data_IF_496881267075
#
_entry.id   IF_496881267075
#
_cell.length_a   1.000
_cell.length_b   1.000
_cell.length_c   1.000
_cell.angle_alpha   90.00
_cell.angle_beta   90.00
_cell.angle_gamma   90.00
#
_symmetry.space_group_name_H-M   'P 1'
#
loop_
_entity.id
_entity.type
_entity.pdbx_description
1 polymer ?
#
# COMPACT_ATOMS: atom_id res chain seq x y z
N UNK A 1 8.46 -18.76 28.80
CA UNK A 1 8.20 -17.69 27.90
C UNK A 1 9.35 -17.73 25.71
N UNK A 2 8.08 -18.27 25.21
CA UNK A 2 8.64 -18.68 23.82
C UNK A 2 8.94 -16.98 23.34
N UNK A 3 10.28 -17.56 22.92
CA UNK A 3 11.01 -16.91 22.94
C UNK A 3 10.41 -16.59 21.05
N UNK A 4 9.72 -14.95 21.03
CA UNK A 4 9.28 -14.83 19.73
C UNK A 4 10.01 -14.57 18.52
N UNK A 5 10.24 -15.60 17.84
CA UNK A 5 11.17 -15.35 16.29
C UNK A 5 10.90 -14.21 15.71
N UNK A 6 12.00 -13.14 16.01
CA UNK A 6 11.83 -12.25 14.96
C UNK A 6 11.87 -12.58 13.67
N UNK A 7 10.46 -11.90 13.32
CA UNK A 7 10.62 -12.12 11.45
C UNK A 7 11.67 -11.32 10.94
N UNK A 8 12.03 -12.02 9.67
CA UNK A 8 12.79 -11.51 9.13
C UNK A 8 12.60 -10.75 8.03
N UNK A 9 13.48 -9.23 8.15
CA UNK A 9 12.91 -8.28 7.18
C UNK A 9 13.24 -8.61 5.51
N UNK A 10 12.60 -7.96 5.19
CA UNK A 10 12.13 -8.46 3.12
C UNK A 10 13.91 -8.49 3.10
N UNK A 11 15.12 -7.45 3.00
CA UNK A 11 16.64 -7.48 2.68
C UNK A 11 16.99 -8.43 3.22
N UNK A 12 17.15 -8.90 4.14
CA UNK A 12 17.52 -10.61 5.08
C UNK A 12 16.96 -11.44 4.71
N UNK A 13 15.40 -11.61 4.30
CA UNK A 13 15.01 -12.98 3.38
C UNK A 13 15.36 -12.60 1.85
N UNK A 14 15.60 -11.78 1.08
CA UNK A 14 16.31 -11.71 -0.55
C UNK A 14 17.56 -12.16 -0.15
N UNK A 15 18.39 -11.42 0.06
CA UNK A 15 19.90 -11.60 0.36
C UNK A 15 19.94 -13.42 0.68
N UNK A 16 19.36 -13.38 1.64
CA UNK A 16 19.05 -15.39 2.31
C UNK A 16 18.73 -16.10 1.26
N UNK A 17 17.68 -15.71 0.36
CA UNK A 17 17.28 -16.61 -0.64
C UNK A 17 18.33 -16.32 -1.88
N UNK A 18 18.98 -15.36 -2.42
CA UNK A 18 19.74 -15.16 -3.41
C UNK A 18 21.08 -16.28 -2.88
N UNK A 19 21.24 -15.91 -1.94
CA UNK A 19 22.52 -16.70 -1.60
C UNK A 19 22.64 -18.23 -1.55
N UNK A 20 21.11 -18.82 -1.25
CA UNK A 20 20.75 -20.09 -0.86
C UNK A 20 20.91 -20.69 -2.21
N UNK A 21 20.32 -19.84 -3.67
CA UNK A 21 19.83 -20.05 -4.98
C UNK A 21 21.48 -20.45 -5.32
N UNK A 22 22.29 -19.38 -5.30
CA UNK A 22 23.50 -19.29 -5.90
C UNK A 22 24.37 -20.82 -5.44
N UNK A 23 24.06 -21.15 -3.92
CA UNK A 23 24.61 -22.01 -3.55
C UNK A 23 23.75 -23.75 -4.05
N UNK A 24 23.09 -23.94 -4.31
CA UNK A 24 22.43 -24.66 -4.63
C UNK A 24 22.41 -25.26 -6.67
N UNK A 25 22.68 -24.20 -7.07
CA UNK A 25 23.18 -24.19 -8.68
C UNK A 25 24.87 -24.48 -8.56
N UNK A 26 25.28 -23.79 -7.71
CA UNK A 26 27.17 -24.65 -7.77
C UNK A 26 27.17 -25.63 -7.41
N UNK A 27 26.15 -26.10 -6.37
CA UNK A 27 26.34 -28.01 -6.00
C UNK A 27 25.18 -28.38 -6.29
N UNK A 28 24.93 -28.19 -7.59
CA UNK A 28 23.28 -29.06 -8.10
C UNK A 28 23.86 -30.56 -8.21
N UNK A 29 24.70 -30.98 -8.78
CA UNK A 29 24.70 -32.68 -8.39
C UNK A 29 24.55 -33.49 -6.69
N UNK A 30 25.25 -32.30 -5.97
CA UNK A 30 24.92 -33.10 -4.74
C UNK A 30 23.80 -33.23 -3.78
N UNK A 31 23.02 -31.77 -4.14
CA UNK A 31 21.34 -31.82 -3.64
C UNK A 31 20.54 -32.27 -4.35
N UNK A 32 20.82 -32.67 -5.82
CA UNK A 32 20.34 -33.49 -6.45
C UNK A 32 20.10 -35.14 -5.99
N UNK A 33 20.81 -35.42 -5.60
CA UNK A 33 20.65 -36.89 -4.71
C UNK A 33 20.24 -36.82 -3.94
N UNK A 34 20.07 -36.05 -3.10
CA UNK A 34 19.24 -35.44 -1.78
C UNK A 34 17.76 -35.04 -2.07
N UNK A 35 17.36 -34.88 -3.33
CA UNK A 35 15.60 -34.60 -4.16
C UNK A 35 15.56 -33.29 -4.25
N UNK A 36 16.65 -32.83 -4.16
CA UNK A 36 16.55 -30.84 -4.90
C UNK A 36 16.99 -30.66 -6.21
N UNK A 37 15.89 -31.04 -6.96
CA UNK A 37 16.30 -30.94 -8.62
C UNK A 37 16.49 -29.42 -9.17
N UNK A 38 16.62 -29.50 -10.11
CA UNK A 38 17.00 -28.37 -11.11
C UNK A 38 15.54 -27.36 -11.34
N UNK A 39 14.17 -28.22 -11.34
CA UNK A 39 13.16 -27.69 -11.17
C UNK A 39 12.68 -26.79 -10.22
N UNK A 40 13.15 -27.25 -8.84
CA UNK A 40 12.73 -26.40 -7.46
C UNK A 40 13.74 -25.29 -7.53
N UNK A 41 15.09 -25.43 -8.09
CA UNK A 41 15.77 -24.14 -8.00
C UNK A 41 15.30 -23.00 -8.82
N UNK A 42 14.77 -23.37 -10.15
CA UNK A 42 14.39 -22.62 -10.90
C UNK A 42 12.86 -22.05 -10.72
N UNK A 43 12.17 -22.80 -9.69
CA UNK A 43 10.73 -22.23 -9.56
C UNK A 43 11.06 -20.89 -8.09
N UNK A 44 12.36 -21.78 -6.87
CA UNK A 44 12.59 -20.63 -6.23
C UNK A 44 13.08 -19.50 -6.64
N UNK A 45 14.20 -19.79 -7.52
CA UNK A 45 14.62 -17.89 -8.00
C UNK A 45 13.16 -17.34 -8.85
N UNK A 46 12.83 -18.03 -9.99
CA UNK A 46 10.93 -17.46 -10.06
C UNK A 46 10.27 -16.89 -8.66
N UNK A 47 9.92 -17.78 -7.90
CA UNK A 47 9.05 -17.06 -6.39
C UNK A 47 9.90 -15.62 -6.01
N UNK A 48 11.38 -15.93 -6.35
CA UNK A 48 12.10 -14.69 -5.58
C UNK A 48 11.92 -13.62 -5.84
N UNK A 49 11.97 -13.32 -7.40
CA UNK A 49 12.50 -12.36 -8.19
C UNK A 49 10.04 -11.50 -8.67
N UNK A 50 9.58 -12.78 -8.53
CA UNK A 50 8.50 -12.35 -8.27
C UNK A 50 8.09 -11.36 -6.64
N UNK A 51 8.68 -12.14 -5.50
CA UNK A 51 8.43 -11.00 -4.46
C UNK A 51 9.06 -9.57 -4.55
N UNK A 52 10.39 -9.67 -5.03
CA UNK A 52 10.96 -8.61 -5.71
C UNK A 52 10.21 -7.96 -6.37
N UNK A 53 9.72 -8.32 -7.20
CA UNK A 53 8.84 -7.68 -8.40
C UNK A 53 7.53 -6.54 -7.51
N UNK A 54 6.55 -7.68 -6.69
CA UNK A 54 5.82 -7.04 -5.78
C UNK A 54 5.82 -6.30 -4.81
N UNK A 55 7.44 -6.46 -3.93
CA UNK A 55 7.90 -5.11 -3.01
C UNK A 55 8.03 -3.77 -3.64
N UNK A 56 8.12 -3.99 -5.26
CA UNK A 56 8.44 -2.53 -6.29
C UNK A 56 7.17 -2.28 -6.35
N UNK A 57 6.36 -2.84 -6.89
CA UNK A 57 4.89 -2.39 -7.01
C UNK A 57 4.49 -1.78 -5.91
N UNK A 58 4.54 -2.65 -4.84
CA UNK A 58 3.80 -2.00 -3.00
C UNK A 58 4.48 -0.56 -3.12
N UNK A 59 5.97 -0.49 -3.30
CA UNK A 59 6.21 0.97 -3.12
C UNK A 59 5.61 2.17 -3.69
N UNK A 60 5.20 1.31 -5.12
CA UNK A 60 4.94 2.74 -6.26
C UNK A 60 3.44 2.93 -6.08
N UNK A 61 2.32 2.12 -5.07
CA UNK A 61 1.38 2.28 -4.70
C UNK A 61 1.02 2.91 -3.87
N UNK A 62 2.09 3.20 -2.63
CA UNK A 62 1.99 3.62 -1.67
C UNK A 62 2.88 5.03 -1.95
N UNK A 63 3.82 5.20 -2.84
CA UNK A 63 3.71 6.95 -3.54
C UNK A 63 2.38 6.95 -4.46
N UNK A 64 2.16 6.59 -4.91
CA UNK A 64 0.31 6.81 -5.89
C UNK A 64 -0.73 7.25 -5.13
N UNK A 65 -0.68 6.69 -3.95
CA UNK A 65 -1.83 6.70 -2.47
C UNK A 65 -1.29 8.00 -1.80
N UNK A 66 -0.40 8.19 -1.74
CA UNK A 66 0.11 9.71 -0.99
C UNK A 66 -0.32 11.09 -1.65
N UNK A 67 0.25 10.82 -3.10
CA UNK A 67 -0.27 11.68 -3.81
C UNK A 67 -1.68 11.89 -4.13
N UNK A 68 -1.89 10.36 -3.82
CA UNK A 68 -3.96 11.21 -4.44
C UNK A 68 -4.66 11.58 -3.01
N UNK A 69 -3.92 11.06 -1.99
CA UNK A 69 -4.53 11.84 -0.70
C UNK A 69 -3.98 13.22 -0.59
N UNK A 70 -3.17 14.11 -0.93
CA UNK A 70 -2.82 15.07 -0.52
C UNK A 70 -3.73 15.52 -1.71
N UNK A 71 -3.69 15.43 -3.06
CA UNK A 71 -4.80 15.74 -3.94
C UNK A 71 -6.15 15.92 -3.68
N UNK A 72 -6.63 15.00 -2.78
CA UNK A 72 -8.24 14.53 -2.47
C UNK A 72 -8.59 15.79 -1.21
N UNK A 73 -7.37 16.02 -0.22
CA UNK A 73 -6.91 16.77 0.97
C UNK A 73 -7.30 18.20 0.23
N UNK A 74 -6.50 18.71 -0.46
CA UNK A 74 -6.64 19.76 -0.79
C UNK A 74 -8.11 19.99 -1.64
N UNK A 75 -8.83 19.46 -2.28
CA UNK A 75 -10.15 19.65 -3.39
C UNK A 75 -10.83 19.50 -1.88
N UNK A 76 -11.25 18.59 -0.86
CA UNK A 76 -11.74 18.71 -0.32
C UNK A 76 -11.88 20.48 1.09
N UNK A 77 -10.87 20.52 0.97
CA UNK A 77 -10.84 22.20 1.86
C UNK A 77 -11.17 22.90 1.09
N UNK A 78 -11.18 23.05 -0.50
CA UNK A 78 -11.62 23.98 -1.66
C UNK A 78 -13.21 23.73 -1.62
N UNK A 79 -13.51 22.32 -1.50
CA UNK A 79 -14.95 22.24 -1.78
C UNK A 79 -15.71 22.62 -0.18
N UNK A 80 -15.24 22.66 1.05
CA UNK A 80 -15.66 22.85 2.12
C UNK A 80 -15.72 24.41 2.16
N UNK A 81 -14.87 25.38 1.84
CA UNK A 81 -14.92 26.88 1.66
C UNK A 81 -15.97 27.31 1.02
N UNK A 82 -16.19 26.87 -0.12
CA UNK A 82 -17.35 26.69 -0.86
C UNK A 82 -18.81 26.81 -0.56
N UNK A 83 -19.03 26.01 0.43
CA UNK A 83 -19.69 25.19 1.10
C UNK A 83 -20.17 26.49 1.84
N UNK A 84 -19.22 26.92 3.15
CA UNK A 84 -19.20 27.88 3.85
C UNK A 84 -19.82 29.32 3.65
N UNK A 85 -19.12 29.47 2.59
CA UNK A 85 -19.49 30.76 2.07
C UNK A 85 -20.98 30.76 1.14
N UNK A 86 -21.32 29.70 0.96
CA UNK A 86 -22.68 29.46 0.43
C UNK A 86 -24.06 29.08 1.22
N UNK A 87 -23.46 29.18 2.30
CA UNK A 87 -24.16 28.55 3.21
C UNK A 87 -24.20 30.25 4.17
N UNK A 88 -23.35 31.31 4.43
CA UNK A 88 -23.41 32.41 4.84
C UNK A 88 -24.15 33.12 4.04
N UNK A 89 -23.70 33.04 2.37
CA UNK A 89 -24.62 33.92 1.71
C UNK A 89 -26.72 33.93 1.52
N UNK A 90 -26.61 32.64 1.97
CA UNK A 90 -28.05 31.97 1.78
C UNK A 90 -28.68 32.17 3.13
N UNK A 91 -27.31 32.58 4.75
CA UNK A 91 -28.37 33.22 5.99
C UNK A 91 -28.45 34.25 5.56
N UNK A 92 -27.74 35.19 4.92
CA UNK A 92 -28.10 36.81 4.83
C UNK A 92 -29.21 37.14 3.61
N UNK A 93 -29.61 36.07 2.50
CA UNK A 93 -30.35 36.62 1.74
C UNK A 93 -31.91 35.97 2.21
N UNK A 94 -31.70 35.21 2.36
CA UNK A 94 -33.03 34.16 2.76
C UNK A 94 -33.61 33.90 4.15
N UNK A 95 -35.12 34.36 4.50
CA UNK A 95 -34.77 34.05 6.06
C UNK A 95 -35.03 32.44 6.29
N UNK A 96 -35.36 31.98 7.84
CA UNK A 96 -34.56 31.10 8.31
C UNK A 96 -35.68 29.59 8.05
N UNK A 97 -36.71 29.77 7.53
CA UNK A 97 -37.79 28.49 7.36
C UNK A 97 -37.25 28.27 5.94
N UNK A 98 -36.72 28.87 5.31
CA UNK A 98 -36.37 28.00 3.45
C UNK A 98 -34.87 27.89 3.46
N UNK A 99 -34.04 27.45 4.85
CA UNK A 99 -32.64 27.16 4.69
C UNK A 99 -32.31 25.69 4.59
N UNK A 100 -33.60 24.95 5.12
CA UNK A 100 -33.74 23.09 4.78
C UNK A 100 -33.65 23.16 3.19
N UNK A 101 -34.34 23.82 2.65
CA UNK A 101 -33.83 23.82 0.73
C UNK A 101 -32.33 23.56 0.34
N UNK A 102 -31.74 24.14 0.77
CA UNK A 102 -30.12 24.11 1.07
C UNK A 102 -29.29 23.21 2.19
N UNK A 103 -30.17 21.93 2.52
CA UNK A 103 -29.69 21.07 3.01
C UNK A 103 -28.73 21.48 4.60
N UNK A 104 -29.52 22.92 5.02
CA UNK A 104 -29.36 23.74 6.38
C UNK A 104 -30.29 23.32 7.31
N UNK A 105 -30.04 22.38 7.72
CA UNK A 105 -30.92 21.86 9.22
C UNK A 105 -30.89 22.63 10.24
N UNK A 106 -31.47 23.45 11.37
CA UNK A 106 -31.35 23.87 12.36
C UNK A 106 -31.12 22.73 13.46
N UNK A 107 -30.01 22.57 14.12
CA UNK A 107 -30.69 22.32 15.37
C UNK A 107 -30.69 22.67 16.67
N UNK A 108 -31.36 23.46 16.86
CA UNK A 108 -31.83 23.56 18.59
C UNK A 108 -31.02 23.02 19.46
#
# INVERSE_FOLDING_TARGET
MEKSKQKRTFAEIVNKSRLMITGLRNNAAEVNRRGIDASFITEYENELQELERLDAEQERLKAELKMKTEAALTKRKQVESKLSEAKKVVKLSLPQAQWVEFGMEDKR
#
